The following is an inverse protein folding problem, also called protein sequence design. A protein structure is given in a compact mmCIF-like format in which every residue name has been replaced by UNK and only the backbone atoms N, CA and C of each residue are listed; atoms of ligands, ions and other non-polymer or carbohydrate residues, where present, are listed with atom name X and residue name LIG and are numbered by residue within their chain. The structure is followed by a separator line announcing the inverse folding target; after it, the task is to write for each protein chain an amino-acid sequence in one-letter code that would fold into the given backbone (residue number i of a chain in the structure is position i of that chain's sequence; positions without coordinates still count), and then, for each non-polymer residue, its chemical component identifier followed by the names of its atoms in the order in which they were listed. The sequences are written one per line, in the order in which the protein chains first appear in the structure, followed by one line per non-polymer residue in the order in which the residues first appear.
data_IF_026954692848
#
_entry.id   IF_026954692848
#
_cell.length_a   1.000
_cell.length_b   1.000
_cell.length_c   1.000
_cell.angle_alpha   90.00
_cell.angle_beta   90.00
_cell.angle_gamma   90.00
#
_symmetry.space_group_name_H-M   'P 1'
#
loop_
_entity.id
_entity.type
_entity.pdbx_description
1 polymer ?
#
# COMPACT_ATOMS: atom_id res chain seq x y z
N UNK A 1 17.61 -10.25 1.31
CA UNK A 1 16.48 -9.55 0.35
C UNK A 1 16.74 -8.96 -0.59
N UNK A 2 17.31 -8.96 -2.00
CA UNK A 2 17.83 -8.43 -2.87
C UNK A 2 16.54 -7.30 -3.12
N UNK A 3 17.11 -6.16 -4.12
CA UNK A 3 16.52 -5.31 -4.87
C UNK A 3 14.61 -5.75 -5.55
N UNK A 4 14.62 -6.94 -6.32
CA UNK A 4 13.35 -7.28 -6.78
C UNK A 4 12.49 -7.19 -5.87
N UNK A 5 12.39 -8.11 -4.87
CA UNK A 5 11.73 -8.05 -3.92
C UNK A 5 11.05 -6.49 -3.33
N UNK A 6 11.48 -5.73 -2.96
CA UNK A 6 11.15 -4.85 -2.23
C UNK A 6 10.38 -3.34 -3.96
N UNK A 7 11.16 -3.54 -5.13
CA UNK A 7 10.04 -3.20 -6.02
C UNK A 7 8.84 -3.79 -6.62
N UNK A 8 8.81 -5.13 -6.62
CA UNK A 8 7.68 -5.86 -6.14
C UNK A 8 6.93 -5.40 -5.27
N UNK A 9 6.68 -5.68 -4.17
CA UNK A 9 5.74 -5.41 -3.25
C UNK A 9 5.22 -4.41 -3.16
N UNK A 10 6.11 -2.76 -3.85
CA UNK A 10 5.68 -1.41 -4.08
C UNK A 10 4.93 -1.63 -5.10
N UNK A 11 5.55 -2.36 -6.21
CA UNK A 11 4.19 -2.36 -7.85
C UNK A 11 3.18 -2.89 -7.21
N UNK A 12 3.24 -4.13 -6.47
CA UNK A 12 1.87 -4.93 -6.45
C UNK A 12 1.21 -3.89 -5.34
N UNK A 13 1.60 -3.19 -4.22
CA UNK A 13 0.63 -2.17 -3.89
C UNK A 13 0.14 -1.19 -4.40
N UNK A 14 1.52 -0.80 -5.79
CA UNK A 14 0.75 0.24 -6.40
C UNK A 14 -0.41 -0.06 -7.37
N UNK A 15 -0.03 -1.21 -7.96
CA UNK A 15 -1.41 -2.34 -9.11
C UNK A 15 -2.75 -2.05 -8.04
N UNK A 16 -2.28 -3.07 -6.59
CA UNK A 16 -4.03 -2.72 -6.25
C UNK A 16 -4.53 -1.46 -5.88
N UNK A 17 -3.50 -0.30 -5.33
CA UNK A 17 -4.20 0.65 -5.33
C UNK A 17 -5.02 1.32 -6.37
N UNK A 18 -4.14 0.99 -7.63
CA UNK A 18 -4.76 1.35 -9.16
C UNK A 18 -6.11 0.86 -9.67
N UNK A 19 -6.37 -0.76 -9.13
CA UNK A 19 -7.53 -1.84 -9.20
C UNK A 19 -8.74 -0.23 -8.69
N UNK A 20 -7.73 0.10 -7.06
CA UNK A 20 -9.19 0.10 -6.51
C UNK A 20 -9.88 1.37 -6.70
N UNK A 21 -9.12 2.31 -7.63
CA UNK A 21 -9.57 3.33 -7.94
C UNK A 21 -10.59 2.72 -8.77
N UNK A 22 -10.85 2.08 -9.90
CA UNK A 22 -11.65 1.69 -10.68
C UNK A 22 -13.08 1.04 -9.47
N UNK A 23 -12.87 -0.13 -8.80
CA UNK A 23 -13.60 -0.87 -8.19
C UNK A 23 -14.35 0.28 -7.13
N UNK A 24 -13.37 0.82 -6.41
CA UNK A 24 -13.73 1.67 -5.40
C UNK A 24 -14.56 3.10 -5.58
N UNK A 25 -14.45 3.47 -7.36
CA UNK A 25 -15.67 4.57 -7.91
C UNK A 25 -16.23 3.88 -7.78
N UNK A 26 -16.61 2.26 -8.63
CA UNK A 26 -17.73 2.24 -9.23
C UNK A 26 -19.15 1.79 -7.75
N UNK A 27 -18.58 1.01 -6.86
CA UNK A 27 -19.09 1.10 -5.80
C UNK A 27 -19.82 2.24 -5.12
N UNK A 28 -18.50 3.17 -5.25
CA UNK A 28 -19.45 4.54 -4.74
C UNK A 28 -20.39 5.54 -5.31
N UNK A 29 -20.42 5.31 -6.93
CA UNK A 29 -21.31 5.99 -7.45
C UNK A 29 -22.53 5.07 -7.82
N UNK A 30 -22.89 4.36 -6.82
CA UNK A 30 -23.69 2.93 -7.70
C UNK A 30 -24.99 3.06 -6.31
N UNK A 31 -26.00 3.68 -6.48
CA UNK A 31 -26.86 3.30 -5.53
C UNK A 31 -27.73 2.32 -4.55
N UNK A 32 -26.27 1.06 -4.65
CA UNK A 32 -26.86 -0.06 -3.36
C UNK A 32 -28.05 -0.23 -2.52
N UNK A 33 -28.05 -1.46 -1.76
CA UNK A 33 -29.21 -1.47 -1.04
C UNK A 33 -28.49 -1.17 0.06
N UNK A 34 -27.04 -1.17 0.45
CA UNK A 34 -26.59 -0.34 1.81
C UNK A 34 -26.40 1.06 1.49
N UNK A 35 -26.96 1.21 3.07
CA UNK A 35 -27.03 2.68 3.34
C UNK A 35 -25.35 3.46 3.21
N UNK A 36 -24.37 3.17 3.75
CA UNK A 36 -23.01 3.48 3.25
C UNK A 36 -22.13 2.90 2.54
N UNK A 37 -22.50 2.10 1.80
CA UNK A 37 -21.13 1.69 0.77
C UNK A 37 -21.01 2.94 -0.55
N UNK A 38 -21.88 3.37 -0.74
CA UNK A 38 -21.67 4.66 -1.76
C UNK A 38 -20.58 5.78 -1.30
N UNK A 39 -20.82 5.67 0.73
CA UNK A 39 -20.10 6.85 1.04
C UNK A 39 -18.53 5.93 1.30
N UNK A 40 -18.37 5.10 1.54
CA UNK A 40 -17.26 4.00 1.92
C UNK A 40 -16.42 4.11 0.40
N UNK A 41 -17.38 3.40 -0.68
CA UNK A 41 -16.77 3.83 -1.83
C UNK A 41 -15.92 4.85 -2.36
N UNK A 42 -16.68 6.06 -2.48
CA UNK A 42 -15.98 7.49 -2.64
C UNK A 42 -14.72 7.63 -1.86
N UNK A 43 -14.85 7.96 -1.07
CA UNK A 43 -13.69 7.42 0.40
C UNK A 43 -12.81 6.59 -0.19
N UNK A 44 -12.64 5.03 -0.59
CA UNK A 44 -11.98 4.26 -0.91
C UNK A 44 -11.52 4.76 -2.24
N UNK A 45 -11.90 5.30 -3.07
CA UNK A 45 -11.70 6.15 -4.46
C UNK A 45 -10.70 6.63 -4.36
N UNK A 46 -11.12 8.15 -3.88
CA UNK A 46 -10.38 8.91 -3.40
C UNK A 46 -8.89 8.47 -2.47
N UNK A 47 -8.86 7.61 -1.56
CA UNK A 47 -7.71 7.83 -0.79
C UNK A 47 -6.91 6.73 -1.63
N UNK A 48 -7.36 5.68 -2.57
CA UNK A 48 -6.84 5.08 -3.70
C UNK A 48 -5.96 5.95 -4.84
N UNK A 49 -6.45 7.16 -5.58
CA UNK A 49 -6.01 8.26 -6.20
C UNK A 49 -4.81 8.80 -5.26
N UNK A 50 -4.70 8.77 -4.07
CA UNK A 50 -4.05 10.16 -3.40
C UNK A 50 -2.69 8.33 -3.31
N UNK A 51 -3.20 7.40 -2.96
CA UNK A 51 -1.87 5.94 -2.07
C UNK A 51 -1.00 5.78 -3.43
N UNK A 52 -2.12 5.66 -4.67
CA UNK A 52 -1.32 5.27 -6.02
C UNK A 52 -0.13 6.50 -6.82
N UNK A 53 -0.58 7.60 -6.04
CA UNK A 53 0.50 8.83 -6.93
C UNK A 53 1.70 8.94 -5.69
N UNK A 54 1.13 8.82 -4.40
CA UNK A 54 2.69 8.69 -3.30
C UNK A 54 3.74 7.44 -3.57
N UNK A 55 3.21 6.35 -3.72
CA UNK A 55 3.71 5.09 -4.25
C UNK A 55 4.49 5.12 -5.10
N UNK A 56 4.03 5.74 -6.28
CA UNK A 56 4.88 6.49 -7.36
C UNK A 56 5.99 7.20 -7.16
N UNK A 57 5.87 8.16 -6.44
CA UNK A 57 6.86 9.24 -5.72
C UNK A 57 8.04 8.77 -4.95
N UNK A 58 7.37 7.92 -4.50
CA UNK A 58 8.60 7.41 -3.45
C UNK A 58 8.88 6.09 -4.18
N UNK A 59 8.95 5.40 -5.62
CA UNK A 59 9.54 4.86 -6.15
C UNK A 59 10.22 5.46 -7.44
N UNK A 60 9.74 6.63 -7.78
CA UNK A 60 10.69 7.90 -8.11
C UNK A 60 12.27 8.32 -7.72
N UNK A 61 12.26 7.66 -6.20
CA UNK A 61 13.23 8.12 -5.41
C UNK A 61 13.62 7.21 -4.99
N UNK A 62 13.43 5.95 -5.06
CA UNK A 62 14.13 4.64 -4.42
C UNK A 62 15.34 4.34 -4.89
N UNK A 63 15.48 4.45 -6.53
CA UNK A 63 17.17 4.44 -6.78
C UNK A 63 18.37 5.02 -6.84
N UNK A 64 18.26 6.35 -5.41
CA UNK A 64 18.80 7.25 -5.70
C UNK A 64 20.28 6.97 -3.88
N UNK A 65 21.26 6.01 -3.97
CA UNK A 65 21.80 6.08 -3.09
C UNK A 65 22.23 7.33 -1.88
N UNK A 66 23.13 8.27 -2.78
CA UNK A 66 24.03 9.32 -2.48
C UNK A 66 22.77 10.81 -2.15
N UNK A 67 21.69 10.55 -2.21
CA UNK A 67 20.63 12.07 -2.23
C UNK A 67 20.60 12.41 -0.90
N UNK A 68 20.60 13.78 -0.86
CA UNK A 68 20.22 14.51 0.68
C UNK A 68 18.57 14.28 0.66
N UNK A 69 18.20 14.39 0.25
CA UNK A 69 16.53 14.27 0.10
C UNK A 69 15.83 13.27 1.18
N UNK A 70 14.76 14.27 1.88
CA UNK A 70 14.34 13.31 2.70
C UNK A 70 13.90 11.93 2.37
N UNK A 71 12.90 11.97 0.90
CA UNK A 71 11.75 11.46 0.56
C UNK A 71 12.98 10.11 -0.05
N UNK A 72 14.35 10.19 0.14
CA UNK A 72 15.20 8.72 -0.56
C UNK A 72 15.83 8.31 1.32
N UNK A 73 15.31 8.44 2.17
CA UNK A 73 15.66 8.06 3.36
C UNK A 73 14.98 6.48 3.90
N UNK A 74 15.03 5.47 4.09
CA UNK A 74 14.35 4.87 4.71
C UNK A 74 13.53 5.36 5.51
N UNK A 75 13.70 5.78 6.76
CA UNK A 75 12.45 6.75 7.39
C UNK A 75 10.79 7.02 6.35
N UNK A 76 11.16 8.05 5.63
CA UNK A 76 9.93 8.11 4.58
C UNK A 76 9.40 6.90 4.23
N UNK A 77 10.03 6.03 3.43
CA UNK A 77 9.43 4.92 3.05
C UNK A 77 8.61 4.22 3.98
N UNK A 78 9.01 3.61 5.18
CA UNK A 78 8.80 3.00 6.11
C UNK A 78 7.46 3.52 6.72
N UNK A 79 7.75 5.31 7.17
CA UNK A 79 6.50 5.55 7.76
C UNK A 79 5.23 5.16 6.79
N UNK A 80 5.67 6.20 5.18
CA UNK A 80 4.43 6.04 4.20
C UNK A 80 3.71 4.64 3.93
N UNK A 81 4.27 3.44 3.78
CA UNK A 81 3.44 2.04 4.27
C UNK A 81 3.21 1.43 5.08
N UNK A 82 3.67 2.23 6.56
CA UNK A 82 2.74 2.01 7.49
C UNK A 82 1.62 2.84 7.86
N UNK A 83 1.40 3.79 7.61
CA UNK A 83 0.05 4.74 7.66
C UNK A 83 -0.51 4.06 6.12
N UNK A 84 -0.51 3.67 5.07
CA UNK A 84 -0.67 3.45 4.27
C UNK A 84 -1.37 1.87 4.52
N UNK A 85 -0.68 0.98 5.38
CA UNK A 85 -0.96 -0.38 5.87
C UNK A 85 -2.40 -0.03 6.66
N UNK A 86 -2.21 0.65 7.48
CA UNK A 86 -3.47 1.33 8.42
C UNK A 86 -4.80 1.34 7.94
N UNK A 87 -4.46 2.88 7.19
CA UNK A 87 -5.71 2.77 6.55
C UNK A 87 -6.37 2.18 5.63
N UNK A 88 -5.16 1.44 4.96
CA UNK A 88 -6.18 0.31 4.04
C UNK A 88 -6.67 -0.96 5.27
N UNK A 89 -6.38 -1.05 6.45
CA UNK A 89 -6.49 -1.56 6.61
C UNK A 89 -8.23 -1.87 7.13
N UNK A 90 -8.24 -0.44 8.01
CA UNK A 90 -9.09 0.07 8.22
C UNK A 90 -11.06 0.47 7.22
N UNK A 91 -10.36 0.64 6.19
CA UNK A 91 -11.00 0.74 4.97
C UNK A 91 -11.52 -0.55 4.29
N UNK A 92 -10.78 -1.88 4.14
CA UNK A 92 -11.01 -2.94 3.79
C UNK A 92 -12.01 -3.19 4.94
N UNK A 93 -11.98 -3.12 6.24
CA UNK A 93 -12.91 -3.82 7.21
C UNK A 93 -14.50 -2.78 7.19
N UNK A 94 -14.29 -1.38 6.70
CA UNK A 94 -15.03 -0.40 6.61
C UNK A 94 -16.38 -0.98 5.44
N UNK A 95 -15.25 -1.46 4.16
CA UNK A 95 -16.66 -2.13 2.89
C UNK A 95 -16.61 -3.32 3.42
N UNK A 96 -16.22 -4.09 4.03
CA UNK A 96 -16.28 -5.50 4.37
C UNK A 96 -17.54 -5.51 5.31
N UNK A 97 -18.16 -4.96 6.07
CA UNK A 97 -19.15 -4.19 6.98
C UNK A 97 -20.51 -3.87 5.72
N UNK A 98 -19.84 -3.54 4.51
CA UNK A 98 -20.90 -3.22 4.17
C UNK A 98 -21.45 -4.48 3.09
N UNK A 99 -20.95 -5.35 3.18
CA UNK A 99 -20.69 -6.37 1.60
C UNK A 99 -22.06 -7.38 2.03
N UNK A 100 -22.58 -8.08 3.25
CA UNK A 100 -24.22 -8.56 3.52
C UNK A 100 -25.20 -8.33 2.66
N UNK A 101 -25.97 -6.75 2.63
CA UNK A 101 -27.06 -6.04 2.30
C UNK A 101 -26.90 -6.75 0.64
N UNK A 102 -25.85 -6.33 0.07
CA UNK A 102 -25.32 -5.94 -1.18
C UNK A 102 -25.43 -7.81 -2.00
N UNK A 103 -24.75 -8.77 -1.24
CA UNK A 103 -24.55 -10.61 -1.80
C UNK A 103 -26.11 -11.02 -1.35
N UNK A 104 -26.99 -9.99 -0.25
CA UNK A 104 -28.42 -11.27 -0.23
C UNK A 104 -28.96 -10.53 -1.42
N UNK A 105 -28.78 -9.70 -2.09
CA UNK A 105 -29.30 -9.35 -3.33
C UNK A 105 -29.16 -10.03 -4.57
N UNK A 106 -28.06 -10.43 -4.52
CA UNK A 106 -26.96 -11.37 -5.53
C UNK A 106 -27.30 -10.15 -6.74
N UNK A 107 -26.86 -9.18 -6.04
CA UNK A 107 -26.51 -8.17 -7.13
C UNK A 107 -25.06 -8.30 -8.28
N UNK A 108 -24.55 -8.15 -9.27
CA UNK A 108 -23.30 -7.21 -9.66
C UNK A 108 -22.52 -6.65 -8.61
N UNK A 109 -23.28 -5.74 -7.96
CA UNK A 109 -22.64 -5.11 -6.49
C UNK A 109 -22.21 -5.68 -5.47
N UNK A 110 -22.37 -6.53 -5.12
CA UNK A 110 -21.37 -7.92 -4.43
C UNK A 110 -20.50 -7.76 -5.18
N UNK A 111 -20.12 -8.47 -6.41
CA UNK A 111 -18.89 -8.62 -6.43
C UNK A 111 -17.84 -7.49 -6.67
N UNK A 112 -18.31 -6.40 -7.12
CA UNK A 112 -17.39 -5.11 -7.26
C UNK A 112 -17.07 -5.04 -5.57
N UNK A 113 -18.09 -4.45 -4.57
CA UNK A 113 -17.92 -4.78 -3.43
C UNK A 113 -16.92 -5.38 -2.64
N UNK A 114 -16.98 -7.03 -2.74
CA UNK A 114 -16.24 -7.87 -2.88
C UNK A 114 -14.46 -7.52 -3.03
N UNK A 115 -14.53 -7.62 -4.43
CA UNK A 115 -13.08 -6.61 -5.70
C UNK A 115 -12.54 -5.56 -4.58
N UNK A 116 -13.43 -4.75 -4.15
CA UNK A 116 -12.95 -3.68 -3.51
C UNK A 116 -12.56 -3.63 -2.31
N UNK A 117 -13.67 -4.56 -1.82
CA UNK A 117 -12.85 -5.30 0.10
C UNK A 117 -11.62 -5.45 -0.39
N UNK A 118 -11.49 -6.67 -1.09
CA UNK A 118 -10.47 -7.86 -0.58
C UNK A 118 -9.04 -7.07 -1.81
N UNK A 119 -8.93 -6.06 -2.73
CA UNK A 119 -7.96 -4.72 -3.07
C UNK A 119 -7.55 -3.93 -1.92
N UNK A 120 -8.61 -3.82 -1.03
CA UNK A 120 -8.23 -3.29 0.10
C UNK A 120 -6.72 -3.50 1.02
N UNK A 121 -7.35 -4.44 1.35
CA UNK A 121 -6.97 -5.46 1.99
C UNK A 121 -5.52 -5.88 1.46
N UNK A 122 -5.58 -6.39 0.39
CA UNK A 122 -4.23 -6.80 -0.48
C UNK A 122 -3.16 -5.39 0.01
N UNK A 123 -4.03 -4.18 -0.86
CA UNK A 123 -3.02 -2.91 -0.21
C UNK A 123 -2.03 -2.53 0.73
N UNK A 124 -3.39 -3.12 1.59
CA UNK A 124 -3.21 -3.14 3.56
C UNK A 124 -1.86 -4.13 3.60
N UNK A 125 -1.88 -5.48 3.27
CA UNK A 125 -0.91 -6.40 3.09
C UNK A 125 0.23 -6.22 2.29
N UNK A 126 0.25 -5.61 1.61
CA UNK A 126 1.56 -5.29 0.39
C UNK A 126 2.13 -4.13 1.19
N UNK A 127 1.33 -3.26 1.73
CA UNK A 127 2.13 -2.33 2.35
C UNK A 127 3.25 -2.36 3.54
N UNK A 128 2.22 -3.40 4.57
CA UNK A 128 2.82 -4.14 5.77
C UNK A 128 4.37 -4.41 5.51
N UNK A 129 4.20 -5.73 4.43
CA UNK A 129 5.33 -6.44 3.89
C UNK A 129 6.59 -5.09 3.38
N UNK A 130 5.98 -4.34 2.82
CA UNK A 130 6.55 -3.72 2.32
C UNK A 130 7.83 -1.99 3.15
N UNK A 131 6.94 -2.36 4.72
CA UNK A 131 7.38 -1.64 5.44
C UNK A 131 8.23 -2.49 6.10
N UNK A 132 7.59 -3.95 6.22
CA UNK A 132 9.13 -4.65 6.59
C UNK A 132 10.50 -5.02 6.20
N UNK A 133 10.43 -4.90 4.78
CA UNK A 133 11.56 -4.90 4.52
C UNK A 133 12.23 -4.15 4.01
N UNK A 134 11.89 -2.83 4.44
CA UNK A 134 12.41 -1.10 4.67
C UNK A 134 13.10 -1.66 5.69
N UNK A 135 12.31 -1.94 7.02
CA UNK A 135 12.50 -2.23 8.55
C UNK A 135 13.58 -2.87 8.23
N UNK A 136 13.86 -4.23 8.42
CA UNK A 136 15.04 -4.89 7.89
C UNK A 136 15.93 -4.67 7.24
N UNK A 137 16.02 -4.03 6.24
CA UNK A 137 17.31 -3.83 5.25
C UNK A 137 18.01 -1.92 5.92
N UNK A 138 16.68 -1.42 6.66
CA UNK A 138 17.73 -0.35 7.30
C UNK A 138 18.69 -0.76 8.57
N UNK A 139 17.99 -1.71 9.85
CA UNK A 139 18.28 -2.60 10.67
C UNK A 139 19.42 -2.87 10.82
N UNK A 140 19.45 -4.05 9.13
CA UNK A 140 20.83 -4.51 8.72
C UNK A 140 22.13 -4.25 8.10
N UNK A 141 21.84 -2.40 7.74
CA UNK A 141 23.11 -1.93 7.36
C UNK A 141 23.60 -1.21 8.44
N UNK A 142 23.23 -1.16 10.12
CA UNK A 142 23.63 -0.44 10.97
C UNK A 142 23.66 1.02 11.11
N UNK A 143 23.14 1.93 10.31
CA UNK A 143 23.17 3.13 10.02
C UNK A 143 21.52 3.74 10.73
N UNK A 144 20.34 2.57 10.94
CA UNK A 144 19.18 2.65 10.55
C UNK A 144 18.71 3.11 10.27
N UNK A 145 17.22 3.69 10.08
CA UNK A 145 16.03 4.11 9.44
C UNK A 145 16.40 5.99 8.24
N UNK A 146 17.46 6.43 9.24
CA UNK A 146 18.33 7.53 8.74
C UNK A 146 19.24 7.30 7.46
N UNK A 147 19.58 5.67 6.93
CA UNK A 147 20.03 5.48 5.63
C UNK A 147 19.19 5.38 4.34
N UNK A 148 19.83 6.21 3.20
CA UNK A 148 19.03 5.75 2.30
C UNK A 148 18.81 4.68 1.95
N UNK A 149 17.62 4.57 1.34
CA UNK A 149 17.08 3.18 0.86
C UNK A 149 18.00 2.23 0.35
N UNK A 150 18.34 3.05 -1.21
CA UNK A 150 18.86 2.27 -2.06
C UNK A 150 20.56 1.65 -1.27
N UNK A 151 21.31 2.79 -0.54
CA UNK A 151 22.52 2.19 0.12
C UNK A 151 22.46 1.29 1.55
N UNK A 152 21.31 1.51 1.97
CA UNK A 152 20.83 0.36 2.98
C UNK A 152 21.02 -0.96 2.42
N UNK A 153 20.65 -1.13 1.17
CA UNK A 153 21.15 -2.32 0.26
C UNK A 153 22.00 -3.02 0.16
N UNK A 154 23.17 -2.04 -0.41
CA UNK A 154 24.51 -2.11 -0.90
C UNK A 154 24.93 -2.46 0.39
N UNK A 155 25.21 -2.06 1.59
CA UNK A 155 25.48 -2.23 2.94
C UNK A 155 25.52 -3.59 3.31
N UNK A 156 24.28 -3.40 3.23
CA UNK A 156 23.73 -5.59 3.44
C UNK A 156 24.30 -6.22 2.82
N UNK A 157 24.60 -5.95 1.49
CA UNK A 157 25.36 -7.36 0.79
C UNK A 157 26.87 -7.43 0.88
N UNK A 158 27.22 -6.09 1.11
CA UNK A 158 28.67 -5.78 1.03
C UNK A 158 29.39 -6.33 2.92
N UNK A 159 28.45 -6.45 3.57
CA UNK A 159 28.85 -6.67 5.14
C UNK A 159 27.93 -8.00 5.77
N UNK A 160 28.18 -9.05 5.37
CA UNK A 160 27.45 -10.30 5.70
C UNK A 160 27.72 -10.76 6.70
N UNK A 161 28.70 -10.38 7.96
CA UNK A 161 29.06 -10.70 9.40
C UNK A 161 27.54 -9.95 10.26
N UNK A 162 26.78 -9.54 9.95
CA UNK A 162 25.71 -8.81 10.79
C UNK A 162 24.51 -9.73 10.15
N UNK A 163 25.00 -10.98 10.45
CA UNK A 163 23.45 -12.08 9.86
C UNK A 163 24.06 -13.61 11.21
#
# INVERSE_FOLDING_TARGET
MTLPSRTAFYGLALFTACLQTLFGTLAGFINGHSRYLYIFGKIAGLMSLLTWLWIAVLLGHNSRPNSSKPLTRSLAHFVSFIVIAIVWLALGVMLATQMPPECDAHTLWCTAAAFSTSLAFLTSLFSAISASIVYISAQRSGAGLSVNVAQARDLAITNPRLV
#
